data_IF_535541223919
#
_entry.id   IF_535541223919
#
_cell.length_a   1.000
_cell.length_b   1.000
_cell.length_c   1.000
_cell.angle_alpha   90.00
_cell.angle_beta   90.00
_cell.angle_gamma   90.00
#
_symmetry.space_group_name_H-M   'P 1'
#
loop_
_entity.id
_entity.type
_entity.pdbx_description
1 polymer ?
#
# COMPACT_ATOMS: atom_id res chain seq x y z
N UNK A 1 21.27 -15.75 -28.07
CA UNK A 1 21.81 -14.87 -27.18
C UNK A 1 20.75 -13.66 -26.25
N UNK A 2 19.48 -13.52 -27.28
CA UNK A 2 18.53 -12.87 -26.87
C UNK A 2 17.86 -13.02 -25.87
N UNK A 3 17.61 -14.17 -25.01
CA UNK A 3 17.20 -14.64 -24.27
C UNK A 3 17.89 -14.02 -22.76
N UNK A 4 18.84 -14.41 -22.78
CA UNK A 4 19.58 -13.99 -21.46
C UNK A 4 19.72 -12.21 -21.10
N UNK A 5 19.76 -11.47 -22.46
CA UNK A 5 19.72 -9.83 -22.10
C UNK A 5 18.58 -9.70 -21.86
N UNK A 6 16.92 -10.47 -22.00
CA UNK A 6 15.55 -10.22 -21.55
C UNK A 6 15.58 -10.80 -20.40
N UNK A 7 16.26 -11.60 -19.80
CA UNK A 7 16.44 -12.11 -18.17
C UNK A 7 17.02 -11.14 -17.42
N UNK A 8 17.89 -10.59 -17.70
CA UNK A 8 18.89 -9.77 -16.86
C UNK A 8 18.02 -8.39 -16.54
N UNK A 9 17.46 -7.71 -17.88
CA UNK A 9 16.51 -6.25 -18.01
C UNK A 9 15.16 -6.65 -17.18
N UNK A 10 14.98 -8.01 -16.65
CA UNK A 10 13.21 -8.97 -15.64
C UNK A 10 13.74 -8.26 -14.56
N UNK A 11 15.43 -9.41 -14.22
CA UNK A 11 15.51 -9.12 -12.75
C UNK A 11 16.18 -7.92 -12.32
N UNK A 12 16.52 -7.55 -12.84
CA UNK A 12 17.09 -5.93 -12.38
C UNK A 12 15.94 -5.12 -12.65
N UNK A 13 14.55 -5.36 -13.19
CA UNK A 13 13.56 -4.19 -13.08
C UNK A 13 13.12 -4.70 -11.72
N UNK A 14 12.64 -6.16 -11.52
CA UNK A 14 12.00 -6.62 -10.13
C UNK A 14 13.01 -6.28 -9.09
N UNK A 15 14.17 -5.84 -9.15
CA UNK A 15 14.97 -5.58 -8.04
C UNK A 15 14.90 -4.26 -7.25
N UNK A 16 14.54 -3.25 -8.23
CA UNK A 16 14.23 -1.95 -8.64
C UNK A 16 13.21 -1.56 -8.06
N UNK A 17 11.88 -2.35 -8.50
CA UNK A 17 10.65 -2.14 -8.40
C UNK A 17 10.80 -2.91 -6.43
N UNK A 18 11.48 -3.91 -5.82
CA UNK A 18 11.17 -3.95 -5.02
C UNK A 18 12.19 -2.98 -3.95
N UNK A 19 13.30 -2.40 -4.26
CA UNK A 19 13.76 -1.35 -3.87
C UNK A 19 13.01 0.21 -3.03
N UNK A 20 11.94 0.53 -4.69
CA UNK A 20 11.14 1.39 -4.23
C UNK A 20 9.80 1.06 -3.58
N UNK A 21 9.40 -0.25 -3.13
CA UNK A 21 8.23 -0.69 -2.62
C UNK A 21 8.89 -0.84 -1.08
N UNK A 22 9.70 -0.86 -1.00
CA UNK A 22 10.52 -0.42 0.81
C UNK A 22 10.48 0.86 0.68
N UNK A 23 11.32 1.67 -0.23
CA UNK A 23 11.27 2.95 0.33
C UNK A 23 9.99 3.55 0.57
N UNK A 24 8.85 3.29 -0.22
CA UNK A 24 7.54 4.11 0.06
C UNK A 24 6.94 3.21 1.12
N UNK A 25 7.52 2.08 1.71
CA UNK A 25 6.63 1.65 2.80
C UNK A 25 7.44 2.02 4.08
N UNK A 26 8.64 2.36 4.16
CA UNK A 26 9.19 3.32 4.94
C UNK A 26 8.64 4.60 5.23
N UNK A 27 8.53 5.20 4.32
CA UNK A 27 7.96 6.71 4.31
C UNK A 27 6.37 6.67 4.96
N UNK A 28 5.62 5.60 4.38
CA UNK A 28 4.36 5.50 5.15
C UNK A 28 4.50 5.22 6.19
N UNK A 29 5.51 4.14 6.88
CA UNK A 29 5.30 3.99 8.26
C UNK A 29 5.62 5.29 8.83
N UNK A 30 6.42 5.83 8.60
CA UNK A 30 7.07 7.27 8.95
C UNK A 30 5.30 8.37 9.18
N UNK A 31 4.57 8.50 8.21
CA UNK A 31 3.68 9.27 8.13
C UNK A 31 2.52 8.68 8.82
N UNK A 32 1.89 7.24 8.79
CA UNK A 32 1.40 6.14 9.85
C UNK A 32 1.74 6.92 11.50
N UNK A 33 2.57 7.41 11.61
CA UNK A 33 3.20 7.45 13.02
C UNK A 33 2.46 8.74 13.46
N UNK A 34 2.43 9.86 12.62
CA UNK A 34 2.41 11.19 12.65
C UNK A 34 0.53 10.95 12.60
N UNK A 35 -0.14 10.38 11.76
CA UNK A 35 -1.34 10.60 12.04
C UNK A 35 -2.16 10.57 12.99
N UNK A 36 -3.18 11.25 13.30
CA UNK A 36 -3.89 11.35 14.57
C UNK A 36 -2.97 12.03 15.64
N UNK A 37 -1.71 12.62 15.46
CA UNK A 37 -1.14 13.65 16.57
C UNK A 37 -1.37 14.79 15.80
N UNK A 38 -0.05 15.90 16.83
CA UNK A 38 -0.13 17.18 16.15
C UNK A 38 0.09 17.39 15.21
N UNK A 39 0.86 16.63 15.14
CA UNK A 39 1.61 16.65 13.84
C UNK A 39 0.84 16.32 12.11
N UNK A 40 -0.28 15.95 12.50
CA UNK A 40 -1.45 15.49 11.56
C UNK A 40 -1.93 16.71 10.82
N UNK A 41 -1.91 16.50 9.25
CA UNK A 41 -2.50 17.52 8.56
C UNK A 41 -2.79 16.78 7.11
N UNK A 42 -3.95 17.57 6.83
CA UNK A 42 -4.05 17.21 5.08
C UNK A 42 -3.39 16.87 4.10
N UNK A 43 -2.06 17.86 3.91
CA UNK A 43 -1.13 17.37 2.94
C UNK A 43 -0.02 15.78 3.06
N UNK A 44 0.29 16.00 4.73
CA UNK A 44 0.42 14.35 4.85
C UNK A 44 -0.16 13.24 4.94
N UNK A 45 -1.64 13.10 4.92
CA UNK A 45 -2.62 12.55 4.72
C UNK A 45 -2.76 12.23 3.07
N UNK A 46 -2.91 13.22 2.34
CA UNK A 46 -2.51 13.25 0.47
C UNK A 46 -1.42 12.47 0.38
N UNK A 47 0.08 12.67 1.04
CA UNK A 47 0.96 11.96 0.65
C UNK A 47 0.93 10.29 1.11
N UNK A 48 0.23 10.36 1.97
CA UNK A 48 0.07 8.66 2.81
C UNK A 48 -0.83 7.74 1.46
N UNK A 49 -1.54 8.57 1.54
CA UNK A 49 -2.82 7.89 0.01
C UNK A 49 -1.96 8.14 -1.01
N UNK A 50 -0.89 8.80 -1.54
CA UNK A 50 -0.20 9.00 -2.59
C UNK A 50 0.72 7.90 -2.60
N UNK A 51 1.69 7.59 -1.81
CA UNK A 51 1.91 6.62 -2.11
C UNK A 51 1.84 5.03 -1.64
N UNK A 52 0.43 4.70 -0.88
CA UNK A 52 0.12 3.98 -0.99
C UNK A 52 -0.16 3.12 -2.38
N UNK A 53 -0.85 4.45 -3.24
CA UNK A 53 -1.79 3.69 -4.55
C UNK A 53 0.05 3.58 -5.32
N UNK A 54 0.91 4.35 -5.46
CA UNK A 54 2.42 4.03 -6.29
C UNK A 54 2.83 2.83 -6.02
N UNK A 55 2.91 2.46 -4.12
CA UNK A 55 3.29 1.15 -4.05
C UNK A 55 2.11 -0.04 -4.55
N UNK A 56 1.00 -0.05 -4.73
CA UNK A 56 0.41 -0.79 -5.46
C UNK A 56 0.43 -1.05 -6.61
N UNK A 57 0.47 0.29 -7.77
CA UNK A 57 0.69 -0.25 -8.84
C UNK A 57 2.73 -0.57 -8.87
N UNK A 58 3.27 -0.09 -8.15
CA UNK A 58 4.70 -1.48 -8.15
C UNK A 58 4.96 -1.99 -7.57
N UNK A 59 3.56 -3.21 -7.17
CA UNK A 59 3.35 -4.48 -6.68
C UNK A 59 2.58 -4.99 -8.05
N UNK A 60 1.64 -4.98 -8.88
CA UNK A 60 0.85 -4.82 -10.13
C UNK A 60 2.74 -5.51 -11.11
N UNK A 61 3.26 -4.04 -11.57
CA UNK A 61 4.04 -4.32 -12.12
C UNK A 61 5.50 -5.49 -11.87
N UNK A 62 5.69 -5.62 -10.28
CA UNK A 62 6.34 -6.56 -10.25
C UNK A 62 5.82 -7.85 -10.12
N UNK A 63 4.51 -7.95 -10.07
CA UNK A 63 4.30 -9.19 -10.34
C UNK A 63 4.35 -9.52 -11.71
N UNK A 64 3.68 -8.25 -13.34
CA UNK A 64 3.95 -8.92 -14.34
C UNK A 64 5.10 -9.33 -14.37
N UNK A 65 6.39 -8.97 -13.69
CA UNK A 65 8.00 -8.56 -14.30
C UNK A 65 8.04 -10.06 -14.01
N UNK A 66 7.84 -10.86 -12.11
CA UNK A 66 7.92 -12.26 -12.08
C UNK A 66 7.45 -12.91 -12.98
N UNK A 67 5.97 -12.97 -13.93
CA UNK A 67 5.30 -13.75 -14.39
C UNK A 67 6.32 -13.74 -15.80
N UNK A 68 6.66 -12.70 -16.80
CA UNK A 68 7.76 -12.64 -17.46
C UNK A 68 8.93 -13.17 -17.52
N UNK A 69 9.69 -13.11 -16.23
CA UNK A 69 10.95 -14.04 -15.78
C UNK A 69 10.55 -15.78 -15.99
N UNK A 70 9.38 -15.89 -15.32
CA UNK A 70 8.35 -17.29 -15.34
C UNK A 70 8.72 -18.02 -17.09
N UNK A 71 7.91 -17.13 -17.86
CA UNK A 71 7.82 -17.29 -19.41
C UNK A 71 8.91 -17.43 -20.21
N UNK A 72 10.52 -16.97 -19.40
CA UNK A 72 11.49 -17.05 -20.27
C UNK A 72 11.87 -18.18 -20.54
N UNK A 73 12.25 -18.67 -22.09
CA UNK A 73 12.60 -20.21 -22.21
C UNK A 73 13.67 -20.53 -21.51
N UNK A 74 14.54 -21.53 -21.35
CA UNK A 74 15.44 -22.03 -20.76
C UNK A 74 15.91 -22.69 -22.01
N UNK A 75 17.53 -22.74 -21.98
CA UNK A 75 18.12 -23.61 -23.07
C UNK A 75 19.26 -24.45 -22.82
N UNK A 76 19.39 -24.10 -21.75
CA UNK A 76 21.00 -24.90 -21.18
C UNK A 76 20.61 -25.11 -19.76
N UNK A 77 21.09 -26.12 -19.41
CA UNK A 77 21.61 -26.24 -17.91
C UNK A 77 22.14 -25.67 -17.11
N UNK A 78 23.07 -24.49 -17.67
CA UNK A 78 23.46 -23.56 -16.89
C UNK A 78 22.48 -22.44 -16.95
N UNK A 79 21.41 -22.35 -17.57
CA UNK A 79 20.61 -21.28 -17.64
C UNK A 79 19.38 -21.39 -16.35
N UNK A 80 19.67 -23.06 -16.43
CA UNK A 80 18.29 -23.66 -15.22
C UNK A 80 18.87 -23.34 -13.73
N UNK A 81 20.24 -23.13 -13.51
CA UNK A 81 20.84 -23.72 -12.22
C UNK A 81 21.10 -21.85 -12.19
N UNK A 82 21.23 -21.07 -13.45
CA UNK A 82 21.33 -19.58 -12.91
C UNK A 82 20.06 -18.89 -12.50
N UNK A 83 18.84 -19.42 -12.99
CA UNK A 83 17.24 -19.04 -13.13
C UNK A 83 16.94 -19.33 -11.40
N UNK A 84 17.16 -21.02 -11.61
CA UNK A 84 16.86 -21.11 -9.78
C UNK A 84 17.66 -20.23 -8.49
N UNK A 85 18.58 -19.80 -8.59
CA UNK A 85 19.57 -18.94 -7.91
C UNK A 85 19.12 -17.82 -7.81
N UNK A 86 18.53 -16.70 -8.55
CA UNK A 86 18.08 -15.96 -8.56
C UNK A 86 16.22 -15.80 -8.68
N UNK A 87 15.77 -16.74 -8.77
CA UNK A 87 14.33 -16.96 -8.75
C UNK A 87 14.25 -17.47 -6.85
N UNK A 88 14.88 -17.81 -6.15
CA UNK A 88 14.58 -17.84 -4.82
C UNK A 88 14.49 -17.22 -3.89
N UNK A 89 15.68 -16.00 -4.03
CA UNK A 89 15.87 -14.74 -3.63
C UNK A 89 14.42 -13.65 -3.49
N UNK A 90 14.71 -13.80 -4.64
CA UNK A 90 13.35 -11.83 -4.79
C UNK A 90 12.29 -12.18 -4.43
N UNK A 91 11.42 -13.54 -4.68
CA UNK A 91 10.17 -13.68 -4.16
C UNK A 91 9.88 -13.53 -2.84
N UNK A 92 11.07 -14.06 -1.66
CA UNK A 92 10.79 -14.10 -0.11
C UNK A 92 11.22 -12.63 -0.04
N UNK A 93 12.10 -11.82 -0.60
CA UNK A 93 12.06 -10.39 -0.45
C UNK A 93 10.52 -9.64 -0.56
N UNK A 94 10.15 -9.95 -1.80
CA UNK A 94 8.99 -9.75 -2.05
C UNK A 94 7.85 -9.50 -0.92
N UNK A 95 7.70 -10.95 -0.66
CA UNK A 95 6.46 -11.12 0.40
C UNK A 95 6.63 -10.41 1.69
N UNK A 96 7.66 -10.22 2.21
CA UNK A 96 8.24 -9.66 3.23
C UNK A 96 7.44 -8.03 3.15
N UNK A 97 8.11 -7.16 2.08
CA UNK A 97 7.66 -6.14 1.78
C UNK A 97 6.36 -6.04 1.81
N UNK A 98 5.62 -6.64 1.14
CA UNK A 98 3.97 -6.74 1.49
C UNK A 98 3.47 -7.17 2.49
N UNK A 99 4.29 -8.18 3.37
CA UNK A 99 3.26 -8.51 4.81
C UNK A 99 3.80 -6.97 5.13
N UNK A 100 4.99 -6.12 5.46
CA UNK A 100 5.15 -4.97 5.85
C UNK A 100 4.17 -3.51 5.56
N UNK A 101 3.71 -3.84 4.15
CA UNK A 101 3.38 -2.72 3.52
C UNK A 101 1.75 -3.06 4.13
N UNK A 102 1.34 -4.02 4.05
CA UNK A 102 -0.18 -4.32 4.94
C UNK A 102 -0.38 -4.14 6.47
N UNK A 103 0.74 -4.28 7.13
CA UNK A 103 0.52 -3.90 8.24
C UNK A 103 1.07 -2.51 8.68
N UNK A 104 1.44 -2.06 7.75
CA UNK A 104 1.88 -0.73 8.06
C UNK A 104 0.01 -0.09 7.24
N UNK A 105 -0.44 -0.32 6.61
CA UNK A 105 -1.77 0.47 5.58
C UNK A 105 -2.72 0.11 6.76
N UNK A 106 -3.02 -1.18 7.39
CA UNK A 106 -3.63 -1.21 8.55
C UNK A 106 -3.33 -0.77 9.66
N UNK A 107 -2.75 -0.36 9.95
CA UNK A 107 -1.93 0.20 11.38
C UNK A 107 -2.57 2.60 10.82
N UNK A 108 -2.48 2.68 9.54
CA UNK A 108 -2.39 4.00 9.03
C UNK A 108 -4.47 3.74 8.97
N UNK A 109 -4.79 3.00 8.08
CA UNK A 109 -6.03 3.12 8.36
C UNK A 109 -6.85 3.33 9.76
N UNK A 110 -6.34 2.32 11.10
CA UNK A 110 -6.38 2.32 12.15
C UNK A 110 -6.13 3.88 12.86
N UNK A 111 -5.62 4.33 12.57
CA UNK A 111 -5.36 6.00 12.99
C UNK A 111 -6.15 6.81 12.58
N UNK A 112 -6.15 6.65 11.54
CA UNK A 112 -7.64 7.63 10.39
C UNK A 112 -8.55 7.58 10.85
N UNK A 113 -9.23 6.18 11.55
CA UNK A 113 -10.66 6.02 12.00
C UNK A 113 -10.32 6.27 13.76
N UNK A 114 -9.38 6.17 14.06
CA UNK A 114 -9.30 6.99 15.43
C UNK A 114 -9.33 8.40 16.22
N UNK A 115 -8.46 8.93 15.05
CA UNK A 115 -8.01 10.67 14.76
C UNK A 115 -9.94 10.83 14.27
N UNK A 116 -10.64 10.24 13.30
CA UNK A 116 -11.63 11.19 13.08
C UNK A 116 -13.11 10.59 14.18
N UNK A 117 -12.76 9.85 14.64
CA UNK A 117 -13.46 9.08 16.42
C UNK A 117 -13.20 10.45 17.35
N UNK A 118 -12.28 10.95 17.67
CA UNK A 118 -11.45 11.84 18.70
C UNK A 118 -11.99 13.05 18.21
N UNK A 119 -12.20 13.67 16.82
CA UNK A 119 -12.58 14.73 16.56
C UNK A 119 -14.44 14.96 16.32
N UNK A 120 -15.07 13.69 16.09
CA UNK A 120 -16.52 13.85 16.59
C UNK A 120 -16.20 14.00 18.02
N UNK A 121 -16.04 13.36 18.55
CA UNK A 121 -15.91 13.56 20.28
C UNK A 121 -16.21 14.53 20.33
N UNK A 122 -14.67 15.39 20.22
CA UNK A 122 -14.61 17.07 20.49
C UNK A 122 -15.80 17.62 20.43
N UNK A 123 -16.02 17.66 18.80
CA UNK A 123 -17.26 18.23 18.87
C UNK A 123 -18.28 17.99 19.54
N UNK A 124 -18.50 16.62 19.63
CA UNK A 124 -20.16 16.23 20.78
C UNK A 124 -20.14 17.12 22.63
N UNK A 125 -18.71 17.21 22.92
CA UNK A 125 -18.02 17.98 24.58
C UNK A 125 -18.13 19.41 23.84
N UNK A 126 -18.01 19.96 22.89
CA UNK A 126 -18.21 21.46 22.36
C UNK A 126 -19.42 21.72 22.27
N UNK A 127 -20.80 21.46 22.45
CA UNK A 127 -21.93 21.43 22.04
C UNK A 127 -22.83 21.33 23.46
N UNK A 128 -22.11 21.53 24.43
CA UNK A 128 -22.07 21.20 25.48
C UNK A 128 -22.82 22.81 26.64
N UNK A 129 -22.09 23.76 26.08
CA UNK A 129 -21.99 25.22 26.29
C UNK A 129 -23.27 26.04 25.42
N UNK A 130 -23.53 26.75 25.58
CA UNK A 130 -24.44 27.92 24.73
C UNK A 130 -25.66 27.27 24.08
N UNK A 131 -27.17 26.83 24.64
CA UNK A 131 -28.06 27.33 24.27
C UNK A 131 -27.95 28.64 24.42
N UNK A 132 -28.54 29.45 23.27
CA UNK A 132 -28.99 30.81 23.01
C UNK A 132 -28.55 31.09 21.54
N UNK A 133 -29.36 30.78 20.67
CA UNK A 133 -29.32 31.65 19.64
C UNK A 133 -29.06 31.58 18.10
N UNK A 134 -30.58 31.54 17.45
CA UNK A 134 -30.69 31.53 16.50
C UNK A 134 -29.79 31.78 15.04
N UNK A 135 -30.52 31.05 14.10
CA UNK A 135 -30.25 31.53 12.64
C UNK A 135 -28.60 30.50 11.59
N UNK A 136 -28.55 30.05 10.76
CA UNK A 136 -27.96 29.59 9.60
C UNK A 136 -27.77 28.09 9.37
N UNK A 137 -28.20 27.16 8.69
CA UNK A 137 -27.86 26.02 8.30
C UNK A 137 -26.43 26.12 7.57
N UNK A 138 -25.25 25.72 8.44
CA UNK A 138 -23.79 25.36 7.60
C UNK A 138 -23.84 24.13 7.64
N UNK A 139 -24.17 23.28 6.27
CA UNK A 139 -24.56 21.97 5.45
C UNK A 139 -23.44 22.27 4.72
N UNK A 140 -22.04 22.64 4.80
CA UNK A 140 -20.98 22.16 3.76
C UNK A 140 -19.54 21.27 4.17
N UNK A 141 -19.84 20.68 5.61
CA UNK A 141 -18.34 19.87 6.23
C UNK A 141 -18.60 18.79 6.39
N UNK A 142 -20.03 18.01 6.22
CA UNK A 142 -20.81 16.66 6.54
C UNK A 142 -20.55 15.94 5.41
N UNK A 143 -20.17 16.23 3.74
CA UNK A 143 -20.50 15.58 2.74
C UNK A 143 -18.92 15.48 1.92
N UNK A 144 -17.97 15.93 2.48
CA UNK A 144 -16.59 15.75 2.05
C UNK A 144 -15.88 14.57 3.16
N UNK A 145 -16.50 14.14 4.78
CA UNK A 145 -16.06 13.56 5.44
C UNK A 145 -16.54 12.49 5.13
N UNK A 146 -17.96 12.38 4.80
CA UNK A 146 -18.73 11.28 4.28
C UNK A 146 -17.74 10.18 3.17
N UNK A 147 -17.29 11.40 2.17
CA UNK A 147 -16.65 11.10 1.26
C UNK A 147 -15.28 9.86 1.32
N UNK A 148 -14.83 10.70 2.07
CA UNK A 148 -13.59 10.28 2.75
C UNK A 148 -13.32 8.80 3.51
N UNK A 149 -14.83 8.67 4.10
CA UNK A 149 -15.39 7.24 4.78
C UNK A 149 -15.41 6.34 3.78
N UNK A 150 -16.11 6.64 2.97
CA UNK A 150 -16.20 5.27 1.92
C UNK A 150 -15.17 5.30 0.85
N UNK A 151 -14.25 6.20 0.51
CA UNK A 151 -12.96 5.82 -0.16
C UNK A 151 -11.97 5.05 0.90
N UNK A 152 -11.82 4.72 2.41
CA UNK A 152 -10.73 4.38 3.07
C UNK A 152 -11.76 2.75 2.98
N UNK A 153 -13.05 2.83 3.06
CA UNK A 153 -13.72 1.95 3.63
C UNK A 153 -13.82 0.90 2.23
N UNK A 154 -13.87 1.64 1.20
CA UNK A 154 -13.51 0.40 0.04
C UNK A 154 -12.28 0.03 -0.46
N UNK A 155 -11.19 0.90 0.06
CA UNK A 155 -9.62 0.64 -0.05
C UNK A 155 -9.31 -0.88 0.83
N UNK A 156 -10.39 -0.56 2.28
CA UNK A 156 -9.70 -1.84 2.82
C UNK A 156 -10.64 -2.69 2.31
N UNK A 157 -11.56 -3.08 1.51
CA UNK A 157 -12.16 -4.39 1.21
C UNK A 157 -11.58 -4.92 0.22
N UNK A 158 -11.15 -4.22 -1.01
CA UNK A 158 -10.44 -4.21 -2.20
C UNK A 158 -8.60 -5.06 -1.47
N UNK A 159 -8.06 -4.34 -0.53
CA UNK A 159 -6.56 -4.70 -0.06
C UNK A 159 -6.81 -6.70 0.25
N UNK A 160 -7.80 -6.24 1.52
CA UNK A 160 -7.88 -8.49 1.80
C UNK A 160 -7.98 -8.78 1.15
N UNK A 161 -9.11 -8.66 0.20
CA UNK A 161 -8.84 -10.23 -0.95
C UNK A 161 -7.88 -10.18 -2.09
N UNK A 162 -7.38 -9.22 -2.48
CA UNK A 162 -6.23 -9.39 -3.70
C UNK A 162 -5.20 -9.61 -2.90
N UNK A 163 -4.91 -10.09 -1.69
CA UNK A 163 -3.22 -10.70 -1.32
C UNK A 163 -3.73 -12.11 -0.71
N UNK A 164 -4.89 -12.85 -0.19
CA UNK A 164 -4.66 -14.19 -0.39
C UNK A 164 -4.49 -15.13 -1.73
N UNK A 165 -5.26 -14.20 -2.48
CA UNK A 165 -5.05 -15.01 -3.58
C UNK A 165 -3.99 -15.07 -4.40
N UNK A 166 -2.83 -13.83 -3.87
CA UNK A 166 -1.49 -13.63 -4.74
C UNK A 166 -0.75 -14.58 -4.15
N UNK A 167 -1.18 -14.55 -2.82
CA UNK A 167 0.02 -15.68 -2.26
C UNK A 167 0.13 -16.96 -2.32
N UNK A 168 -1.26 -17.23 -2.37
CA UNK A 168 -1.54 -19.02 -3.49
C UNK A 168 -1.36 -18.62 -4.68
N UNK A 169 -1.46 -17.58 -5.51
CA UNK A 169 -0.63 -17.66 -6.47
C UNK A 169 0.81 -17.48 -6.93
N UNK A 170 1.58 -16.87 -6.09
CA UNK A 170 3.24 -16.93 -5.51
C UNK A 170 3.35 -18.45 -5.21
N UNK A 171 2.83 -19.15 -4.51
CA UNK A 171 3.46 -20.68 -3.86
C UNK A 171 2.81 -21.54 -4.97
N UNK A 172 2.13 -21.22 -6.45
CA UNK A 172 2.05 -22.07 -7.36
C UNK A 172 3.32 -22.11 -8.05
N UNK A 173 4.08 -20.93 -8.08
CA UNK A 173 5.14 -20.55 -8.83
C UNK A 173 6.89 -20.84 -8.40
N UNK A 174 7.15 -21.63 -7.14
CA UNK A 174 7.55 -22.01 -6.16
C UNK A 174 7.48 -24.26 -6.76
#
# INVERSE_FOLDING_TARGET
MIAQDDFQRIHNGITINLQKIGSNVNDIENLVKKIGTAEDSEPLRTRYHKLGNDTKLLIQTTNQAFQQLKNIPVHTEADINRKRILTDTLPSQYLKLLERFQQTQRLGVQKERESLNRARGASQEGVAIYHNREEEPFDSTFSSQQQTQAIIAVENQVDLQTIHERDQQLRKLE
#
